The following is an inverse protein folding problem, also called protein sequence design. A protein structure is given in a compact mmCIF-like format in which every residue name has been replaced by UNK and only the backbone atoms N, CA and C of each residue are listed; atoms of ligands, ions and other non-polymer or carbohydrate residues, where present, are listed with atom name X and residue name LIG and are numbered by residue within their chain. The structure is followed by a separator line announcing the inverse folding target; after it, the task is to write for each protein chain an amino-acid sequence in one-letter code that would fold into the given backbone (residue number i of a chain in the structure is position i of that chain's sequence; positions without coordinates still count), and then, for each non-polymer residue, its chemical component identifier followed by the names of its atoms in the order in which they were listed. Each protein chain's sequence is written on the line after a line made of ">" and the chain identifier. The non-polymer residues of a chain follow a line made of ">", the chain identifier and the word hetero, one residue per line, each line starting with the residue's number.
data_IF_742727951348
#
_entry.id   IF_742727951348
#
_cell.length_a   1.000
_cell.length_b   1.000
_cell.length_c   1.000
_cell.angle_alpha   90.00
_cell.angle_beta   90.00
_cell.angle_gamma   90.00
#
_symmetry.space_group_name_H-M   'P 1'
#
loop_
_entity.id
_entity.type
_entity.pdbx_description
1 polymer ?
#
# COMPACT_ATOMS: atom_id res chain seq x y z
N UNK A 1 12.57 -2.73 0.87
CA UNK A 1 11.36 -2.40 1.66
C UNK A 1 12.16 -2.84 3.02
N UNK A 2 11.62 -2.26 4.01
CA UNK A 2 11.89 -2.83 5.54
C UNK A 2 11.17 -2.43 6.69
N UNK A 3 10.60 -3.29 7.87
CA UNK A 3 9.61 -2.95 8.42
C UNK A 3 8.19 -3.65 8.21
N UNK A 4 7.32 -4.19 8.72
CA UNK A 4 5.81 -4.31 8.37
C UNK A 4 4.59 -3.66 8.52
N UNK A 5 4.10 -3.49 7.46
CA UNK A 5 2.92 -2.99 6.94
C UNK A 5 1.64 -3.42 7.44
N UNK A 6 0.59 -2.82 8.09
CA UNK A 6 -0.52 -3.30 8.00
C UNK A 6 -1.29 -2.46 6.84
N UNK A 7 -1.96 -3.72 5.51
CA UNK A 7 -2.60 -3.45 4.60
C UNK A 7 -3.92 -3.77 4.98
N UNK A 8 -5.00 -2.44 4.43
CA UNK A 8 -6.56 -2.66 4.40
C UNK A 8 -6.56 -2.91 2.91
N UNK A 9 -7.38 -3.93 2.08
CA UNK A 9 -7.51 -3.53 0.93
C UNK A 9 -8.99 -4.22 0.52
N UNK A 10 -10.05 -3.76 0.12
CA UNK A 10 -11.32 -3.83 -0.31
C UNK A 10 -11.82 -4.56 0.89
N UNK A 11 -11.56 -3.86 2.41
CA UNK A 11 -12.32 -4.56 3.33
C UNK A 11 -11.34 -5.87 4.41
N UNK A 12 -10.61 -6.25 3.42
CA UNK A 12 -9.53 -7.17 4.13
C UNK A 12 -8.24 -7.06 4.81
N UNK A 13 -7.56 -7.03 5.73
CA UNK A 13 -6.67 -6.56 6.35
C UNK A 13 -5.94 -7.52 6.74
N UNK A 14 -4.37 -7.09 6.35
CA UNK A 14 -3.16 -8.29 6.31
C UNK A 14 -1.70 -7.25 6.34
N UNK A 15 -0.95 -8.67 7.38
CA UNK A 15 0.61 -7.68 7.33
C UNK A 15 1.32 -8.09 6.44
N UNK A 16 2.23 -7.03 5.60
CA UNK A 16 2.95 -7.20 4.49
C UNK A 16 4.66 -7.45 5.32
N UNK A 17 5.08 -8.06 5.22
CA UNK A 17 6.79 -8.36 5.97
C UNK A 17 7.67 -7.82 5.05
N UNK A 18 8.68 -7.66 5.88
CA UNK A 18 10.08 -7.15 4.59
C UNK A 18 10.07 -8.36 3.85
N UNK A 19 10.54 -7.78 1.97
CA UNK A 19 10.60 -8.54 0.85
C UNK A 19 9.32 -8.63 0.33
N UNK A 20 8.36 -8.63 1.37
CA UNK A 20 6.85 -9.39 0.30
C UNK A 20 6.47 -7.90 -0.15
N UNK A 21 5.66 -8.77 -1.39
CA UNK A 21 4.93 -7.45 -2.53
C UNK A 21 3.58 -7.58 -2.59
N UNK A 22 2.66 -7.03 -2.95
CA UNK A 22 0.77 -7.01 -3.06
C UNK A 22 0.94 -6.54 -4.17
N UNK A 23 -0.41 -6.78 -4.59
CA UNK A 23 -1.17 -5.77 -5.59
C UNK A 23 -1.84 -5.00 -5.39
N UNK A 24 -2.29 -3.95 -5.43
CA UNK A 24 -3.33 -2.88 -4.71
C UNK A 24 -4.26 -2.83 -6.78
N UNK A 25 -5.10 -4.00 -6.42
CA UNK A 25 -6.09 -3.68 -8.10
C UNK A 25 -6.75 -2.37 -8.22
N UNK A 26 -7.03 -1.88 -9.65
CA UNK A 26 -8.03 -0.86 -9.86
C UNK A 26 -9.01 -0.78 -9.02
N UNK A 27 -9.66 0.56 -8.33
CA UNK A 27 -10.56 1.13 -7.75
C UNK A 27 -10.40 0.01 -6.66
N UNK A 28 -9.24 -0.33 -6.01
CA UNK A 28 -9.87 -1.17 -4.74
C UNK A 28 -9.23 0.57 -3.93
N UNK A 29 -10.10 0.26 -2.65
CA UNK A 29 -9.99 1.07 -1.76
C UNK A 29 -8.79 0.61 -0.72
N UNK A 30 -8.05 0.82 -0.96
CA UNK A 30 -6.57 0.29 0.39
C UNK A 30 -6.32 1.66 1.41
N UNK A 31 -5.97 1.45 2.22
CA UNK A 31 -5.36 2.01 3.46
C UNK A 31 -3.64 1.06 3.41
N UNK A 32 -2.16 1.54 3.74
CA UNK A 32 -0.82 1.56 4.57
C UNK A 32 -1.34 2.24 5.99
N UNK A 33 -1.07 1.41 6.65
CA UNK A 33 -0.39 1.69 8.38
C UNK A 33 0.91 1.41 8.74
N UNK A 34 1.08 1.62 9.53
CA UNK A 34 2.52 1.50 9.99
C UNK A 34 2.17 1.14 11.52
N UNK A 35 1.86 -0.19 11.71
CA UNK A 35 1.49 -0.47 13.36
C UNK A 35 2.85 -0.94 14.10
N UNK A 36 4.11 -0.44 13.89
CA UNK A 36 5.33 -0.72 14.15
C UNK A 36 5.69 0.55 15.44
N UNK A 37 6.93 -0.07 16.01
CA UNK A 37 7.78 1.05 16.70
C UNK A 37 8.73 1.22 15.93
N UNK A 38 9.05 0.78 14.67
CA UNK A 38 9.91 0.89 13.61
C UNK A 38 9.66 1.03 12.50
N UNK A 39 10.88 2.36 12.14
CA UNK A 39 10.71 2.92 10.58
C UNK A 39 10.26 2.03 9.57
N UNK A 40 9.22 1.97 9.18
CA UNK A 40 8.16 1.64 7.93
C UNK A 40 9.32 2.00 6.20
N UNK A 41 9.75 1.43 5.18
CA UNK A 41 10.04 1.73 4.28
C UNK A 41 9.43 0.68 3.04
N UNK A 42 8.94 1.39 2.76
CA UNK A 42 8.19 0.89 1.16
C UNK A 42 8.68 0.99 -0.25
N UNK A 43 8.15 0.43 -1.15
CA UNK A 43 7.89 1.18 -2.92
C UNK A 43 7.14 0.76 -3.32
N UNK A 44 6.43 1.85 -3.17
CA UNK A 44 5.00 2.38 -4.34
C UNK A 44 5.44 1.91 -6.22
N UNK A 45 4.92 1.52 -6.71
CA UNK A 45 5.22 1.24 -7.99
C UNK A 45 3.75 1.87 -8.54
N UNK A 46 3.57 2.60 -9.57
CA UNK A 46 2.19 2.50 -10.29
C UNK A 46 2.17 2.21 -11.53
N UNK A 47 0.97 1.62 -12.36
CA UNK A 47 1.64 1.54 -13.52
C UNK A 47 0.29 1.98 -14.12
N UNK A 48 0.02 2.61 -15.31
CA UNK A 48 -0.92 2.98 -15.95
C UNK A 48 -0.30 3.66 -17.43
N UNK A 49 -1.87 3.92 -18.03
CA UNK A 49 -1.36 5.21 -19.14
C UNK A 49 -0.83 6.28 -18.85
N UNK A 50 -1.86 6.89 -17.76
CA UNK A 50 -1.80 8.26 -17.30
C UNK A 50 -1.88 7.70 -15.58
N UNK A 51 -0.54 8.49 -15.08
CA UNK A 51 -0.10 8.25 -13.60
C UNK A 51 -0.08 9.78 -13.24
N UNK A 52 -1.40 9.89 -12.73
CA UNK A 52 -1.21 11.63 -12.20
C UNK A 52 -2.10 11.37 -11.16
N UNK A 53 -1.20 12.14 -9.67
CA UNK A 53 -1.55 12.39 -8.45
C UNK A 53 -3.09 13.03 -8.36
N UNK A 54 -3.74 13.27 -9.52
CA UNK A 54 -5.05 13.64 -9.86
C UNK A 54 -5.86 12.48 -9.90
N UNK A 55 -5.77 11.19 -10.81
CA UNK A 55 -6.35 10.39 -10.42
C UNK A 55 -6.18 9.75 -9.15
N UNK A 56 -5.73 9.87 -7.95
CA UNK A 56 -5.72 9.39 -6.71
C UNK A 56 -7.02 10.16 -5.84
N UNK A 57 -8.03 9.34 -5.24
CA UNK A 57 -8.46 9.96 -4.37
C UNK A 57 -8.41 9.53 -2.60
N UNK A 58 -7.99 10.37 -1.62
CA UNK A 58 -7.53 10.45 -0.39
C UNK A 58 -8.62 10.50 0.18
N UNK A 59 -8.81 9.45 1.23
CA UNK A 59 -9.30 9.38 2.35
C UNK A 59 -8.97 9.66 3.55
#
# INVERSE_FOLDING_TARGET
>A
VQGEAEVERDGETFLLQANESTVIPQNAKHRLANPGKTLLLLIEVQMGERVDENDIIRY
#
